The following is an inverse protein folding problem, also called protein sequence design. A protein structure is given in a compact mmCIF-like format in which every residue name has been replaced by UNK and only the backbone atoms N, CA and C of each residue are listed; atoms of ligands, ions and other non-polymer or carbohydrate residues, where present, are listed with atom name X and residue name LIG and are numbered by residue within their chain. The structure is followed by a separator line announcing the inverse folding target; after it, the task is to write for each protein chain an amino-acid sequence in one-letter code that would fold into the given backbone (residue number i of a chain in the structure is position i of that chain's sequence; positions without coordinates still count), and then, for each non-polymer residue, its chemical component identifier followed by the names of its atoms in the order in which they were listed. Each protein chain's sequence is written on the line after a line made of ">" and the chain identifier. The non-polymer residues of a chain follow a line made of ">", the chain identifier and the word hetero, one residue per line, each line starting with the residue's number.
data_IF_793883264139
#
_entry.id   IF_793883264139
#
_cell.length_a   1.000
_cell.length_b   1.000
_cell.length_c   1.000
_cell.angle_alpha   90.00
_cell.angle_beta   90.00
_cell.angle_gamma   90.00
#
_symmetry.space_group_name_H-M   'P 1'
#
loop_
_entity.id
_entity.type
_entity.pdbx_description
1 polymer ?
#
# COMPACT_ATOMS: atom_id res chain seq x y z
N UNK A 1 31.59 0.11 -13.21
CA UNK A 1 31.05 0.73 -12.41
C UNK A 1 29.32 1.14 -11.44
N UNK A 2 29.31 1.05 -10.64
CA UNK A 2 27.81 0.76 -9.58
C UNK A 2 27.29 1.99 -9.96
N UNK A 3 25.99 1.11 -10.87
CA UNK A 3 24.52 2.38 -11.53
C UNK A 3 24.13 3.54 -10.51
N UNK A 4 24.00 4.71 -10.43
CA UNK A 4 23.22 5.22 -9.60
C UNK A 4 21.90 5.22 -10.07
N UNK A 5 21.17 4.38 -9.06
CA UNK A 5 20.07 4.35 -9.50
C UNK A 5 19.18 4.78 -8.52
N UNK A 6 18.21 5.74 -9.04
CA UNK A 6 16.98 6.53 -8.60
C UNK A 6 15.42 5.73 -8.24
N UNK A 7 15.29 6.29 -7.02
CA UNK A 7 13.89 5.48 -6.68
C UNK A 7 12.41 6.86 -7.16
N UNK A 8 11.43 6.68 -8.14
CA UNK A 8 10.58 7.54 -8.13
C UNK A 8 9.42 6.57 -7.12
N UNK A 9 8.51 7.10 -6.63
CA UNK A 9 7.61 6.27 -6.15
C UNK A 9 6.04 6.89 -6.22
N UNK A 10 4.88 6.79 -6.39
CA UNK A 10 3.45 7.39 -5.69
C UNK A 10 3.39 7.56 -4.12
N UNK A 11 2.33 8.25 -3.81
CA UNK A 11 2.48 8.41 -2.55
C UNK A 11 1.94 7.26 -1.56
N UNK A 12 1.10 6.62 -2.22
CA UNK A 12 0.26 5.43 -1.86
C UNK A 12 1.21 4.44 -1.53
N UNK A 13 2.61 4.52 -1.10
CA UNK A 13 3.22 3.35 -0.67
C UNK A 13 3.46 3.11 0.38
N UNK A 14 3.25 4.24 1.24
CA UNK A 14 2.98 4.00 2.98
C UNK A 14 4.28 3.56 3.47
N UNK A 15 5.42 4.63 2.76
CA UNK A 15 6.87 4.61 3.46
C UNK A 15 6.48 5.71 4.19
N UNK A 16 7.42 5.45 5.27
CA UNK A 16 7.84 6.40 6.40
C UNK A 16 8.63 7.30 5.53
N UNK A 17 8.49 9.25 6.04
CA UNK A 17 9.34 10.44 5.78
C UNK A 17 10.53 9.75 5.68
N UNK A 18 11.27 9.14 6.59
CA UNK A 18 12.66 8.77 7.09
C UNK A 18 13.09 7.68 5.98
N UNK A 19 12.45 7.06 5.78
CA UNK A 19 12.64 6.33 4.63
C UNK A 19 12.34 6.56 2.94
N UNK A 20 11.91 7.74 2.74
CA UNK A 20 11.82 8.24 1.76
C UNK A 20 13.23 9.19 1.47
N UNK A 21 13.25 9.65 2.53
CA UNK A 21 14.65 10.85 2.75
C UNK A 21 15.71 10.10 2.49
N UNK A 22 16.14 8.85 3.48
CA UNK A 22 17.55 8.04 3.52
C UNK A 22 17.39 7.87 1.79
N UNK A 23 16.84 7.13 1.38
CA UNK A 23 16.84 6.74 0.09
C UNK A 23 16.60 7.66 -0.62
N UNK A 24 16.94 9.20 -0.80
CA UNK A 24 16.34 10.37 -1.71
C UNK A 24 15.53 10.00 -2.85
N UNK A 25 14.29 9.38 -1.92
CA UNK A 25 13.14 8.45 -3.38
C UNK A 25 12.71 10.37 -3.38
N UNK A 26 11.98 10.09 -5.05
CA UNK A 26 10.92 11.32 -5.27
C UNK A 26 9.72 10.59 -5.22
N UNK A 27 8.42 11.56 -4.23
CA UNK A 27 7.42 10.93 -4.57
C UNK A 27 6.40 12.00 -4.84
N UNK A 28 5.70 10.98 -5.88
CA UNK A 28 4.24 11.63 -6.66
C UNK A 28 3.53 11.59 -6.06
N UNK A 29 2.53 13.22 -6.04
CA UNK A 29 1.33 12.86 -4.95
C UNK A 29 -0.07 12.82 -5.68
N UNK A 30 -0.81 11.75 -5.41
CA UNK A 30 -2.21 12.02 -5.64
C UNK A 30 -2.94 13.44 -5.78
N UNK A 31 -4.16 13.13 -6.01
CA UNK A 31 -4.90 14.03 -5.93
C UNK A 31 -6.13 14.22 -5.26
N UNK A 32 -6.53 14.36 -3.98
CA UNK A 32 -7.58 13.97 -3.14
C UNK A 32 -8.43 15.88 -3.24
N UNK A 33 -9.61 15.62 -3.41
CA UNK A 33 -11.14 16.08 -3.54
C UNK A 33 -11.72 16.20 -2.11
N UNK A 34 -12.06 16.76 -1.17
CA UNK A 34 -13.23 16.30 -0.34
C UNK A 34 -14.27 17.71 -0.33
N UNK A 35 -15.52 16.84 0.04
CA UNK A 35 -16.73 17.43 0.41
C UNK A 35 -16.77 18.22 1.29
N UNK A 36 -16.68 19.92 0.74
CA UNK A 36 -16.95 21.03 1.88
C UNK A 36 -17.30 20.79 3.03
N UNK A 37 -18.42 20.12 3.25
CA UNK A 37 -19.01 20.17 4.67
C UNK A 37 -18.32 18.83 5.34
N UNK A 38 -17.63 18.12 5.24
CA UNK A 38 -16.25 17.13 5.65
C UNK A 38 -15.41 18.18 6.34
N UNK A 39 -14.59 18.88 5.33
CA UNK A 39 -13.24 19.37 5.41
C UNK A 39 -13.54 20.63 6.82
N UNK A 40 -14.76 21.32 6.93
CA UNK A 40 -15.19 21.94 7.87
C UNK A 40 -15.51 21.32 9.01
N UNK A 41 -15.24 20.09 9.49
CA UNK A 41 -15.82 19.35 10.56
C UNK A 41 -14.11 19.36 11.22
N UNK A 42 -14.69 19.60 12.96
CA UNK A 42 -13.52 19.43 13.97
C UNK A 42 -13.05 18.22 13.84
N UNK A 43 -11.55 17.82 14.02
CA UNK A 43 -10.64 16.49 13.80
C UNK A 43 -9.15 17.14 13.71
N UNK A 44 -8.35 16.35 13.81
CA UNK A 44 -6.78 16.33 14.11
C UNK A 44 -6.69 16.00 12.74
N UNK A 45 -7.07 15.00 12.42
CA UNK A 45 -6.62 14.58 10.84
C UNK A 45 -8.32 14.22 10.28
N UNK A 46 -8.09 14.02 8.69
CA UNK A 46 -8.97 14.03 7.87
C UNK A 46 -10.57 12.61 8.00
N UNK A 47 -9.22 11.51 8.94
CA UNK A 47 -9.82 9.82 9.03
C UNK A 47 -10.91 10.51 10.12
N UNK A 48 -10.58 11.42 11.22
CA UNK A 48 -11.35 12.27 12.74
C UNK A 48 -12.43 12.90 12.00
N UNK A 49 -12.36 13.57 10.66
CA UNK A 49 -13.32 14.32 10.18
C UNK A 49 -14.76 13.41 9.58
N UNK A 50 -13.88 12.35 8.83
CA UNK A 50 -14.85 11.00 8.14
C UNK A 50 -15.55 10.94 9.24
N UNK A 51 -15.42 10.48 10.69
CA UNK A 51 -15.72 9.30 11.72
C UNK A 51 -17.17 10.61 12.51
N UNK A 52 -16.55 11.98 11.86
CA UNK A 52 -17.70 12.82 13.02
C UNK A 52 -18.53 13.22 11.75
N UNK A 53 -18.51 13.47 9.84
CA UNK A 53 -19.53 13.32 9.68
C UNK A 53 -20.29 12.07 9.86
N UNK A 54 -19.39 10.88 9.52
CA UNK A 54 -20.54 9.20 10.32
C UNK A 54 -21.46 9.49 10.74
N UNK A 55 -20.97 10.00 12.30
CA UNK A 55 -21.29 10.52 13.17
C UNK A 55 -22.67 11.32 13.27
N UNK A 56 -22.45 11.99 12.64
CA UNK A 56 -23.67 13.38 12.00
C UNK A 56 -24.52 12.92 10.77
N UNK A 57 -24.08 11.41 10.06
CA UNK A 57 -25.44 11.24 8.92
C UNK A 57 -24.85 11.99 7.74
N UNK A 58 -23.67 12.65 7.71
CA UNK A 58 -23.61 13.50 6.23
C UNK A 58 -22.90 12.39 5.40
N UNK A 59 -23.75 12.39 4.05
CA UNK A 59 -23.35 11.53 3.00
C UNK A 59 -22.41 12.31 2.20
N UNK A 60 -20.91 12.32 2.45
CA UNK A 60 -19.82 12.64 1.68
C UNK A 60 -18.78 11.55 1.40
N UNK A 61 -18.33 11.64 0.59
CA UNK A 61 -17.01 10.63 0.10
C UNK A 61 -15.92 11.57 -0.53
N UNK A 62 -14.89 11.17 0.08
CA UNK A 62 -13.68 11.59 -1.07
C UNK A 62 -13.73 11.25 -2.44
N UNK A 63 -13.38 12.02 -3.06
CA UNK A 63 -13.01 11.43 -4.69
C UNK A 63 -11.52 11.51 -4.83
N UNK A 64 -11.04 10.74 -5.43
CA UNK A 64 -9.23 10.68 -5.39
C UNK A 64 -8.70 10.51 -7.47
N UNK A 65 -8.25 11.05 -7.90
CA UNK A 65 -7.41 10.97 -8.78
C UNK A 65 -5.72 11.01 -9.35
N UNK A 66 -5.64 9.79 -9.95
CA UNK A 66 -4.42 9.51 -10.32
C UNK A 66 -3.58 11.05 -10.52
N UNK A 67 -2.18 10.64 -10.26
CA UNK A 67 -1.53 11.63 -10.65
C UNK A 67 -1.25 11.66 -12.14
N UNK A 68 -1.29 12.80 -12.76
CA UNK A 68 -0.74 13.22 -14.45
C UNK A 68 0.30 12.49 -14.49
N UNK A 69 0.68 12.68 -15.97
CA UNK A 69 1.32 12.39 -16.86
C UNK A 69 2.41 13.74 -16.65
N UNK A 70 2.11 15.04 -16.68
CA UNK A 70 3.15 16.03 -16.50
C UNK A 70 3.73 16.21 -14.67
N UNK A 71 2.90 15.37 -14.20
CA UNK A 71 3.42 15.23 -12.24
C UNK A 71 4.47 14.06 -12.37
N UNK A 72 4.41 13.26 -13.31
CA UNK A 72 5.27 12.04 -13.32
C UNK A 72 6.62 12.58 -14.51
N UNK A 73 6.50 13.50 -15.20
CA UNK A 73 7.40 14.34 -16.03
C UNK A 73 8.28 15.32 -15.40
N UNK A 74 7.97 15.54 -14.41
CA UNK A 74 8.57 16.55 -13.59
C UNK A 74 9.63 15.72 -12.79
N UNK A 75 8.57 14.70 -11.56
CA UNK A 75 9.31 13.73 -11.05
C UNK A 75 10.50 13.43 -11.55
N UNK A 76 10.38 12.57 -13.06
CA UNK A 76 11.54 11.71 -13.81
C UNK A 76 12.85 12.74 -14.00
N UNK A 77 12.03 14.02 -14.55
CA UNK A 77 13.30 15.14 -14.42
C UNK A 77 14.33 15.48 -13.35
N UNK A 78 13.34 15.47 -12.73
CA UNK A 78 14.22 15.86 -10.91
C UNK A 78 14.78 14.64 -10.65
N UNK A 79 14.57 13.43 -10.93
CA UNK A 79 15.54 12.31 -10.34
C UNK A 79 16.12 11.93 -11.12
N UNK A 80 16.56 12.65 -12.39
CA UNK A 80 17.67 12.52 -13.59
C UNK A 80 18.52 13.44 -13.68
N UNK A 81 18.01 14.20 -12.60
CA UNK A 81 19.44 15.57 -12.34
C UNK A 81 20.43 14.59 -11.44
N UNK A 82 20.12 13.22 -10.43
CA UNK A 82 20.81 13.06 -9.20
C UNK A 82 21.54 11.67 -9.46
N UNK A 83 20.54 10.98 -10.60
CA UNK A 83 20.62 9.33 -10.73
C UNK A 83 20.93 9.44 -12.42
N UNK A 84 21.83 8.07 -12.35
CA UNK A 84 21.97 7.73 -13.74
C UNK A 84 20.88 6.99 -14.06
N UNK A 85 19.80 5.88 -13.53
CA UNK A 85 18.44 5.35 -14.24
C UNK A 85 17.28 5.45 -13.09
N UNK A 86 16.40 5.12 -12.96
CA UNK A 86 15.02 5.38 -12.21
C UNK A 86 14.17 4.44 -12.45
N UNK A 87 14.10 3.42 -11.62
CA UNK A 87 13.03 2.85 -11.61
C UNK A 87 11.66 3.45 -10.64
N UNK A 88 10.44 3.67 -11.08
CA UNK A 88 9.25 3.96 -10.50
C UNK A 88 8.73 3.03 -10.21
N UNK A 89 8.18 2.82 -9.33
CA UNK A 89 6.85 1.96 -8.67
C UNK A 89 5.87 2.53 -8.44
N UNK A 90 4.75 2.17 -8.76
CA UNK A 90 3.15 2.38 -8.69
C UNK A 90 2.28 1.63 -8.32
N UNK A 91 1.41 2.05 -7.53
CA UNK A 91 0.23 1.34 -7.31
C UNK A 91 -0.66 0.71 -8.15
N UNK A 92 -0.86 -0.58 -7.97
CA UNK A 92 -1.67 -1.42 -9.10
C UNK A 92 -2.23 -0.56 -10.39
N UNK A 93 -1.98 -1.09 -11.63
CA UNK A 93 -2.37 -0.78 -12.61
C UNK A 93 -4.12 -1.06 -12.67
N UNK A 94 -4.39 -1.67 -11.89
CA UNK A 94 -6.13 -2.14 -11.88
C UNK A 94 -6.49 -1.86 -11.23
N UNK A 95 -6.33 -1.19 -10.01
CA UNK A 95 -7.58 -0.08 -9.14
C UNK A 95 -6.96 1.54 -9.89
N UNK A 96 -6.01 1.77 -10.30
CA UNK A 96 -5.87 3.36 -10.60
C UNK A 96 -4.58 3.56 -12.14
N UNK A 97 -4.86 4.55 -12.83
CA UNK A 97 -4.14 4.87 -13.74
C UNK A 97 -2.88 5.43 -13.66
N UNK A 98 -2.83 5.08 -12.20
CA UNK A 98 -1.46 5.91 -12.22
C UNK A 98 -0.36 5.28 -12.81
N UNK A 99 -0.11 4.16 -13.28
CA UNK A 99 0.92 3.21 -13.68
C UNK A 99 0.81 3.73 -15.22
N UNK A 100 -0.58 4.29 -15.69
CA UNK A 100 -0.56 4.52 -17.38
C UNK A 100 -0.17 5.81 -17.17
N UNK A 101 -0.38 6.33 -16.56
CA UNK A 101 0.38 8.12 -16.66
C UNK A 101 2.01 7.94 -16.39
N UNK A 102 2.69 7.33 -15.69
CA UNK A 102 4.03 6.89 -15.45
C UNK A 102 4.52 6.31 -16.69
N UNK A 103 3.96 5.65 -17.86
CA UNK A 103 4.51 4.79 -18.76
C UNK A 103 4.25 6.45 -20.02
N UNK A 104 3.24 7.21 -19.60
CA UNK A 104 2.78 8.14 -20.65
C UNK A 104 3.94 9.25 -20.39
N UNK A 105 4.38 9.57 -19.52
CA UNK A 105 5.05 10.82 -18.55
C UNK A 105 6.67 10.30 -19.72
N UNK A 106 6.86 8.89 -19.22
CA UNK A 106 8.44 8.37 -19.68
C UNK A 106 8.21 8.42 -21.30
N UNK A 107 7.60 8.39 -22.17
CA UNK A 107 7.10 8.52 -23.66
C UNK A 107 7.35 9.83 -24.21
N UNK A 108 7.39 10.89 -23.02
CA UNK A 108 7.48 12.05 -23.38
C UNK A 108 8.34 12.88 -23.58
N UNK A 109 9.68 11.91 -22.45
CA UNK A 109 11.25 11.99 -22.67
C UNK A 109 12.12 11.85 -23.71
N UNK A 110 13.19 12.58 -24.28
CA UNK A 110 13.89 11.87 -24.96
C UNK A 110 14.05 11.07 -25.54
N UNK A 111 14.57 10.04 -26.27
CA UNK A 111 15.09 8.79 -26.58
C UNK A 111 15.84 8.23 -25.34
N UNK A 112 16.96 8.76 -25.22
CA UNK A 112 18.08 8.78 -24.49
C UNK A 112 17.64 8.84 -22.85
N UNK A 113 17.00 10.06 -22.32
CA UNK A 113 16.19 10.26 -21.14
C UNK A 113 15.22 8.72 -20.96
N UNK A 114 14.11 8.38 -21.78
CA UNK A 114 13.71 7.15 -22.22
C UNK A 114 14.56 5.90 -21.68
N UNK A 115 15.37 5.58 -21.87
CA UNK A 115 15.88 4.15 -21.71
C UNK A 115 16.62 4.23 -20.58
N UNK A 116 16.64 5.59 -19.83
CA UNK A 116 16.65 5.23 -18.22
C UNK A 116 15.54 4.99 -17.44
N UNK A 117 14.38 4.91 -17.83
CA UNK A 117 13.59 5.55 -16.91
C UNK A 117 12.71 3.65 -17.20
N UNK A 118 12.48 3.16 -15.59
CA UNK A 118 11.99 2.11 -15.94
C UNK A 118 10.45 2.14 -14.81
N UNK A 119 9.49 1.75 -15.09
CA UNK A 119 8.23 1.55 -14.79
C UNK A 119 7.55 0.35 -14.34
N UNK A 120 7.19 0.36 -13.26
CA UNK A 120 6.81 -1.28 -12.76
C UNK A 120 5.89 -0.84 -12.21
N UNK A 121 5.03 -1.61 -12.66
CA UNK A 121 3.57 -2.11 -11.78
C UNK A 121 3.58 -2.89 -10.51
N UNK A 122 3.33 -2.63 -9.04
CA UNK A 122 2.90 -3.30 -8.18
C UNK A 122 2.34 -4.56 -8.00
N UNK A 123 1.28 -4.29 -8.85
CA UNK A 123 -0.07 -5.18 -8.89
C UNK A 123 -0.28 -5.16 -6.86
N UNK A 124 0.21 -4.41 -6.39
CA UNK A 124 -0.41 -4.05 -4.89
C UNK A 124 -0.75 -2.51 -4.80
N UNK A 125 -0.94 -2.44 -3.33
CA UNK A 125 -1.59 -1.03 -2.94
C UNK A 125 -0.33 -1.25 -1.40
N UNK A 126 0.04 0.18 -0.94
CA UNK A 126 -0.19 0.35 0.67
C UNK A 126 1.30 -0.02 0.63
N UNK A 127 1.33 -0.45 2.29
CA UNK A 127 2.43 -1.38 2.88
C UNK A 127 2.75 -2.20 1.74
N UNK A 128 2.14 -3.25 1.04
CA UNK A 128 2.44 -3.95 -0.03
C UNK A 128 3.32 -3.12 -0.75
N UNK A 129 3.22 -2.05 -1.84
CA UNK A 129 4.01 -1.39 -3.01
C UNK A 129 4.92 -0.88 -2.13
N UNK A 130 4.98 -1.06 -0.93
CA UNK A 130 5.80 -0.31 0.10
C UNK A 130 7.21 -1.68 0.33
N UNK A 131 6.60 -2.79 0.93
CA UNK A 131 7.75 -3.90 0.65
C UNK A 131 8.20 -4.07 -0.38
N UNK A 132 7.34 -3.68 -2.28
CA UNK A 132 7.80 -3.74 -3.38
C UNK A 132 9.82 -2.89 -3.64
N UNK A 133 9.04 -1.93 -3.04
CA UNK A 133 9.84 -0.43 -3.08
C UNK A 133 11.08 -0.81 -1.75
N UNK A 134 11.08 -1.43 -0.67
CA UNK A 134 11.97 -1.79 -0.02
C UNK A 134 12.85 -3.01 -0.83
N UNK A 135 11.81 -3.95 -1.24
CA UNK A 135 13.31 -4.61 -2.55
C UNK A 135 14.00 -4.04 -3.01
N UNK A 136 13.15 -2.91 -3.94
CA UNK A 136 14.27 -2.64 -4.73
C UNK A 136 15.62 -1.90 -4.24
N UNK A 137 15.04 -1.46 -2.73
CA UNK A 137 16.31 -0.27 -2.11
C UNK A 137 16.94 -1.46 -2.04
N UNK A 138 17.32 -2.76 -1.32
CA UNK A 138 17.64 -3.88 -1.40
C UNK A 138 18.42 -4.05 -2.42
N UNK A 139 18.29 -4.16 -3.57
CA UNK A 139 19.06 -4.57 -4.51
C UNK A 139 19.45 -3.87 -5.14
N UNK A 140 19.40 -2.23 -5.04
CA UNK A 140 20.76 -1.19 -5.50
C UNK A 140 21.72 -1.09 -4.37
N UNK A 141 21.43 -1.71 -3.31
CA UNK A 141 22.50 -1.91 -2.45
C UNK A 141 23.79 -2.77 -2.93
N UNK A 142 23.21 -3.49 -3.20
CA UNK A 142 23.76 -4.92 -3.54
C UNK A 142 24.35 -4.66 -4.86
N UNK A 143 23.96 -3.86 -5.86
CA UNK A 143 24.98 -2.95 -6.68
C UNK A 143 24.19 -3.70 -8.41
N UNK A 144 23.03 -4.23 -8.30
CA UNK A 144 22.40 -4.78 -9.00
C UNK A 144 22.07 -4.01 -10.51
N UNK A 145 21.98 -4.02 -11.68
CA UNK A 145 21.95 -3.25 -12.79
C UNK A 145 20.39 -2.70 -12.78
N UNK A 146 19.70 -1.49 -13.43
CA UNK A 146 18.53 -1.87 -13.19
C UNK A 146 17.89 -2.33 -13.83
N UNK A 147 17.69 -3.10 -15.27
CA UNK A 147 17.15 -3.96 -15.30
C UNK A 147 17.29 -5.28 -15.07
N UNK A 148 18.50 -5.44 -13.95
CA UNK A 148 17.90 -6.95 -13.55
C UNK A 148 17.10 -6.48 -12.46
N UNK A 149 17.02 -5.59 -11.91
CA UNK A 149 16.59 -5.32 -10.60
C UNK A 149 14.87 -5.53 -11.09
N UNK A 150 14.30 -4.85 -11.97
CA UNK A 150 13.12 -4.33 -12.61
C UNK A 150 12.41 -5.99 -13.33
N UNK A 151 13.27 -6.22 -13.31
CA UNK A 151 13.10 -7.87 -13.70
C UNK A 151 12.55 -9.05 -12.68
N UNK A 152 13.48 -8.62 -11.44
CA UNK A 152 13.49 -9.39 -10.21
C UNK A 152 12.22 -9.11 -9.50
N UNK A 153 12.18 -7.83 -9.08
CA UNK A 153 10.62 -7.02 -8.78
C UNK A 153 9.85 -7.24 -9.85
N UNK A 154 9.08 -7.58 -10.86
CA UNK A 154 8.26 -8.50 -11.89
C UNK A 154 8.04 -9.79 -10.75
N UNK A 155 8.66 -10.93 -10.92
CA UNK A 155 9.09 -11.68 -10.53
C UNK A 155 8.42 -11.10 -8.68
N UNK A 156 8.76 -10.80 -8.02
CA UNK A 156 8.85 -10.65 -7.12
C UNK A 156 7.70 -9.96 -6.37
N UNK A 157 6.47 -9.39 -6.88
CA UNK A 157 5.34 -8.49 -6.78
C UNK A 157 4.34 -10.35 -6.51
N UNK A 158 4.20 -11.27 -6.78
CA UNK A 158 3.56 -12.24 -6.53
C UNK A 158 4.24 -12.44 -5.56
N UNK A 159 4.80 -12.43 -4.73
CA UNK A 159 5.55 -12.94 -3.25
C UNK A 159 4.91 -12.10 -2.70
N UNK A 160 4.63 -11.02 -2.80
CA UNK A 160 4.28 -10.10 -1.72
C UNK A 160 2.32 -10.39 -1.29
N UNK A 161 2.50 -10.46 -0.17
CA UNK A 161 0.73 -10.90 0.15
C UNK A 161 0.38 -9.13 1.09
N UNK A 162 -1.05 -9.33 1.05
CA UNK A 162 -1.25 -8.03 1.76
C UNK A 162 -3.09 -8.44 2.06
N UNK A 163 -3.57 -8.25 3.48
CA UNK A 163 -4.27 -8.44 4.25
C UNK A 163 -4.62 -7.61 4.88
N UNK A 164 -6.17 -6.98 4.83
CA UNK A 164 -6.61 -6.19 5.89
C UNK A 164 -8.10 -6.43 5.81
N UNK A 165 -8.66 -5.86 6.87
CA UNK A 165 -10.18 -6.19 7.93
C UNK A 165 -10.42 -4.56 7.94
N UNK A 166 -11.27 -4.26 7.30
CA UNK A 166 -11.98 -3.04 7.31
C UNK A 166 -12.93 -3.27 7.92
N UNK A 167 -13.45 -1.84 9.18
CA UNK A 167 -14.59 -1.81 9.97
C UNK A 167 -15.81 -1.45 9.32
N UNK A 168 -15.62 -0.72 8.28
CA UNK A 168 -16.78 -0.21 7.46
C UNK A 168 -16.77 -0.58 6.04
N UNK A 169 -17.09 -1.28 4.96
CA UNK A 169 -16.79 -1.32 3.26
C UNK A 169 -17.57 -0.13 2.50
N UNK A 170 -18.27 0.96 3.09
CA UNK A 170 -18.98 1.98 2.15
C UNK A 170 -17.91 2.52 1.97
N UNK A 171 -16.78 3.14 2.54
CA UNK A 171 -15.66 3.86 1.80
C UNK A 171 -14.77 3.39 0.53
N UNK A 172 -14.50 2.11 0.68
CA UNK A 172 -14.19 1.24 -0.71
C UNK A 172 -14.93 1.21 -1.43
N UNK A 173 -16.48 1.47 -0.99
CA UNK A 173 -17.76 1.05 -1.89
C UNK A 173 -17.73 2.36 -2.64
N UNK A 174 -17.70 3.22 -1.98
CA UNK A 174 -18.12 4.62 -2.46
C UNK A 174 -17.04 5.10 -3.39
N UNK A 175 -15.81 4.91 -3.12
CA UNK A 175 -14.30 5.33 -3.96
C UNK A 175 -15.02 4.02 -5.50
N UNK A 176 -15.43 3.40 -6.04
CA UNK A 176 -15.82 2.21 -6.97
C UNK A 176 -14.90 1.31 -6.78
N UNK A 177 -14.04 0.69 -5.59
CA UNK A 177 -12.38 0.24 -5.44
C UNK A 177 -12.77 -1.55 -5.22
N UNK A 178 -14.04 -1.77 -4.42
CA UNK A 178 -15.08 -2.68 -4.39
C UNK A 178 -16.22 -3.01 -4.88
N UNK A 179 -16.79 -3.93 -5.28
CA UNK A 179 -18.21 -4.11 -5.73
C UNK A 179 -19.54 -3.60 -4.64
N UNK A 180 -20.36 -3.43 -5.32
CA UNK A 180 -21.63 -3.34 -4.37
C UNK A 180 -21.59 -4.92 -3.56
N UNK A 181 -21.87 -5.70 -4.57
CA UNK A 181 -21.95 -7.00 -3.77
C UNK A 181 -20.97 -7.77 -3.01
N UNK A 182 -19.69 -7.20 -3.39
CA UNK A 182 -18.36 -7.77 -2.43
C UNK A 182 -18.77 -6.59 -1.01
N UNK A 183 -19.18 -5.45 -1.11
CA UNK A 183 -19.16 -4.90 0.25
C UNK A 183 -20.38 -4.85 0.64
N UNK A 184 -21.64 -5.28 0.27
CA UNK A 184 -22.83 -6.09 0.92
C UNK A 184 -22.20 -7.50 1.84
N UNK A 185 -21.58 -8.48 0.86
CA UNK A 185 -21.07 -9.54 1.49
C UNK A 185 -20.31 -8.77 2.53
N UNK A 186 -19.05 -8.63 3.08
CA UNK A 186 -18.54 -7.79 4.06
C UNK A 186 -19.39 -7.33 5.18
N UNK A 187 -20.63 -6.79 5.15
CA UNK A 187 -21.20 -6.51 5.83
C UNK A 187 -22.16 -7.28 6.18
N UNK A 188 -22.55 -8.25 5.75
CA UNK A 188 -23.39 -9.41 6.06
C UNK A 188 -22.89 -10.66 7.11
N UNK A 189 -21.47 -10.41 6.86
CA UNK A 189 -20.45 -11.35 7.77
C UNK A 189 -20.20 -11.23 8.61
N UNK A 190 -19.67 -9.86 8.92
CA UNK A 190 -19.38 -8.98 10.06
C UNK A 190 -20.61 -9.11 11.34
N UNK A 191 -22.08 -8.55 10.72
CA UNK A 191 -22.89 -9.07 11.78
C UNK A 191 -23.37 -10.55 12.30
N UNK A 192 -22.71 -11.35 11.46
CA UNK A 192 -22.76 -12.82 12.25
C UNK A 192 -21.48 -13.09 12.66
N UNK A 193 -20.33 -12.34 13.26
CA UNK A 193 -19.10 -12.94 13.54
C UNK A 193 -18.27 -12.88 12.73
N UNK A 194 -18.40 -12.82 11.47
CA UNK A 194 -17.50 -13.42 10.91
C UNK A 194 -16.48 -12.37 10.18
N UNK A 195 -15.49 -12.24 10.33
CA UNK A 195 -14.22 -11.24 9.94
C UNK A 195 -14.03 -11.49 8.44
N UNK A 196 -14.22 -10.62 7.17
CA UNK A 196 -13.65 -10.89 5.98
C UNK A 196 -12.10 -10.52 5.98
N UNK A 197 -11.13 -11.03 5.06
CA UNK A 197 -10.44 -10.77 5.10
C UNK A 197 -10.29 -10.00 3.80
N UNK A 198 -9.68 -9.17 3.08
CA UNK A 198 -9.61 -8.45 1.85
C UNK A 198 -8.13 -8.64 1.74
N UNK A 199 -7.70 -8.26 0.28
CA UNK A 199 -6.36 -8.59 0.03
C UNK A 199 -6.40 -8.63 -1.41
N UNK A 200 -5.08 -8.52 -1.96
CA UNK A 200 -4.79 -7.89 -3.41
C UNK A 200 -4.50 -9.74 -4.13
N UNK A 201 -5.39 -10.07 -5.75
CA UNK A 201 -4.99 -11.08 -6.17
C UNK A 201 -5.13 -10.80 -7.70
N UNK A 202 -3.76 -11.05 -8.30
CA UNK A 202 -3.50 -9.91 -9.29
C UNK A 202 -3.48 -9.05 -9.56
N UNK A 203 -3.21 -8.21 -8.55
CA UNK A 203 -3.46 -6.72 -8.72
C UNK A 203 -4.75 -5.91 -8.03
N UNK A 204 -5.85 -7.12 -8.47
CA UNK A 204 -7.15 -6.56 -7.32
C UNK A 204 -7.93 -6.89 -6.58
N UNK A 205 -8.60 -5.93 -5.57
CA UNK A 205 -8.97 -6.23 -4.39
C UNK A 205 -9.72 -7.01 -4.46
N UNK A 206 -9.67 -7.67 -3.54
CA UNK A 206 -10.94 -9.26 -3.44
C UNK A 206 -11.15 -9.34 -2.25
N UNK A 207 -12.13 -10.49 -1.26
CA UNK A 207 -12.36 -11.10 -0.33
C UNK A 207 -11.45 -12.58 -0.65
N UNK A 208 -10.45 -12.31 0.52
CA UNK A 208 -9.12 -13.47 0.17
C UNK A 208 -9.16 -14.85 1.49
N UNK A 209 -10.04 -14.47 2.29
CA UNK A 209 -10.45 -15.66 3.23
C UNK A 209 -11.26 -14.84 4.16
N UNK A 210 -11.63 -15.64 5.25
CA UNK A 210 -12.88 -15.69 6.77
C UNK A 210 -12.21 -15.83 7.22
N UNK A 211 -11.76 -15.07 8.13
CA UNK A 211 -12.17 -15.69 10.05
C UNK A 211 -13.16 -16.05 11.01
N UNK A 212 -13.40 -17.01 11.22
CA UNK A 212 -14.26 -17.51 12.34
C UNK A 212 -14.18 -17.42 13.85
N UNK A 213 -15.06 -16.85 14.79
CA UNK A 213 -14.81 -17.30 15.91
C UNK A 213 -13.98 -16.27 17.10
N UNK A 214 -12.93 -15.38 15.92
CA UNK A 214 -12.16 -14.35 16.49
C UNK A 214 -12.92 -12.99 16.80
N UNK A 215 -13.02 -12.24 17.72
CA UNK A 215 -13.58 -11.63 18.36
C UNK A 215 -13.02 -10.10 17.79
N UNK A 216 -11.56 -9.92 17.95
CA UNK A 216 -10.86 -8.50 18.04
C UNK A 216 -10.10 -8.86 16.37
N UNK A 217 -9.89 -7.55 15.50
CA UNK A 217 -9.65 -7.68 14.54
C UNK A 217 -7.49 -8.08 14.68
N UNK A 218 -6.53 -7.72 15.57
CA UNK A 218 -5.54 -8.34 15.73
C UNK A 218 -5.17 -9.87 15.88
N UNK A 219 -6.04 -9.92 16.75
CA UNK A 219 -5.66 -11.81 16.69
C UNK A 219 -6.12 -12.71 15.37
N UNK A 220 -7.61 -11.76 14.56
CA UNK A 220 -7.69 -12.63 13.02
C UNK A 220 -6.66 -12.36 12.15
N UNK A 221 -6.13 -11.10 11.97
CA UNK A 221 -4.95 -11.04 11.63
C UNK A 221 -4.00 -11.68 11.79
N UNK A 222 -3.40 -11.76 13.38
CA UNK A 222 -2.18 -12.89 13.57
C UNK A 222 -2.28 -14.18 12.88
N UNK A 223 -3.51 -14.99 13.35
CA UNK A 223 -3.71 -15.83 13.12
C UNK A 223 -3.86 -16.20 11.69
N UNK A 224 -4.06 -15.02 10.88
CA UNK A 224 -3.71 -15.37 9.27
C UNK A 224 -1.76 -15.76 8.77
N UNK A 225 -1.93 -14.59 9.34
CA UNK A 225 0.28 -14.21 9.24
C UNK A 225 0.87 -15.66 9.62
N UNK A 226 -0.22 -16.62 10.96
CA UNK A 226 0.76 -17.23 11.30
C UNK A 226 0.44 -18.88 10.70
N UNK A 227 -0.98 -19.24 10.27
CA UNK A 227 -0.95 -19.88 9.04
C UNK A 227 -0.23 -19.91 7.58
N UNK A 228 -0.35 -18.81 7.26
CA UNK A 228 0.20 -18.47 5.40
C UNK A 228 1.61 -18.29 5.59
N UNK A 229 2.40 -17.76 6.64
CA UNK A 229 4.07 -17.73 6.79
C UNK A 229 4.69 -19.43 7.81
N UNK A 230 3.46 -20.21 8.36
CA UNK A 230 4.37 -21.40 8.61
C UNK A 230 5.06 -22.13 7.68
N UNK A 231 4.68 -22.47 6.77
CA UNK A 231 5.74 -23.28 5.91
C UNK A 231 7.52 -22.50 5.62
N UNK A 232 7.20 -21.42 5.19
CA UNK A 232 8.46 -20.44 5.39
C UNK A 232 9.09 -20.37 6.11
N UNK A 233 8.65 -20.36 7.29
CA UNK A 233 9.51 -20.33 8.85
C UNK A 233 9.92 -21.39 9.31
N UNK A 234 9.66 -22.45 8.94
CA UNK A 234 9.19 -24.20 9.17
C UNK A 234 11.06 -23.89 8.32
N UNK A 235 11.12 -23.41 7.20
CA UNK A 235 12.19 -23.66 5.96
C UNK A 235 13.44 -22.56 6.33
N UNK A 236 13.58 -21.97 7.73
CA UNK A 236 14.29 -20.78 8.18
C UNK A 236 14.41 -19.51 7.11
N UNK A 237 13.58 -19.32 6.33
CA UNK A 237 12.52 -18.31 5.54
C UNK A 237 12.77 -17.30 6.99
N UNK A 238 13.32 -15.70 6.73
CA UNK A 238 12.92 -14.77 7.25
C UNK A 238 11.69 -14.01 6.82
N UNK A 239 10.59 -13.70 7.38
CA UNK A 239 9.04 -13.05 6.95
C UNK A 239 9.53 -11.65 7.24
N UNK A 240 9.56 -10.73 6.79
CA UNK A 240 9.50 -9.00 6.52
C UNK A 240 7.98 -8.51 6.54
N UNK A 241 7.49 -8.11 7.34
CA UNK A 241 5.66 -7.48 7.72
C UNK A 241 6.04 -6.23 7.72
N UNK A 242 5.37 -5.48 7.11
CA UNK A 242 4.62 -3.62 7.05
C UNK A 242 3.33 -3.64 7.68
N UNK A 243 3.01 -3.27 8.81
CA UNK A 243 1.85 -3.19 9.13
C UNK A 243 1.22 -1.55 9.08
N UNK A 244 -0.34 -1.62 8.59
CA UNK A 244 -0.45 -0.42 8.35
C UNK A 244 -2.73 -0.17 9.63
N UNK A 245 -2.31 0.72 9.45
CA UNK A 245 -4.25 1.05 10.18
C UNK A 245 -4.65 2.91 9.72
N UNK A 246 -5.76 2.65 9.79
CA UNK A 246 -6.53 3.94 10.28
C UNK A 246 -7.33 4.17 11.47
N UNK A 247 -6.97 4.95 11.97
CA UNK A 247 -7.33 5.48 13.62
C UNK A 247 -7.81 4.10 13.95
N UNK A 248 -6.01 3.24 14.47
CA UNK A 248 -6.91 2.09 14.95
C UNK A 248 -5.69 1.73 15.44
N UNK A 249 -4.67 2.68 16.07
CA UNK A 249 -3.31 2.46 16.48
C UNK A 249 -2.95 1.69 17.23
N UNK A 250 -3.95 1.44 18.95
CA UNK A 250 -4.13 0.04 19.74
C UNK A 250 -4.23 -1.48 18.98
N UNK A 251 -5.09 -1.07 18.17
CA UNK A 251 -4.79 -3.04 17.43
C UNK A 251 -4.04 -2.93 16.17
N UNK A 252 -3.19 -2.10 15.78
CA UNK A 252 -2.05 -2.45 15.21
C UNK A 252 -0.44 -2.49 16.09
N UNK A 253 -0.60 -1.84 17.39
CA UNK A 253 0.46 -2.01 18.55
C UNK A 253 0.41 -3.59 19.08
N UNK A 254 -1.16 -3.52 18.97
CA UNK A 254 -1.15 -5.59 19.73
C UNK A 254 -0.65 -6.52 18.64
N UNK A 255 -1.05 -6.04 17.60
CA UNK A 255 -1.08 -6.97 16.38
C UNK A 255 0.41 -7.06 16.09
N UNK A 256 1.39 -6.00 16.17
CA UNK A 256 3.06 -6.22 16.38
C UNK A 256 3.51 -6.72 17.81
N UNK A 257 2.95 -6.60 18.55
CA UNK A 257 3.42 -7.40 19.68
C UNK A 257 3.43 -9.19 19.58
N UNK A 258 2.22 -9.38 19.12
CA UNK A 258 1.61 -10.61 18.87
C UNK A 258 2.64 -11.32 18.08
N UNK A 259 2.94 -10.81 16.98
CA UNK A 259 3.93 -11.03 15.82
C UNK A 259 4.96 -10.99 16.33
N UNK A 260 5.41 -10.06 17.23
CA UNK A 260 7.21 -10.33 17.75
C UNK A 260 7.72 -11.41 18.93
N UNK A 261 6.46 -11.19 19.74
CA UNK A 261 6.57 -12.41 20.66
C UNK A 261 6.31 -14.02 20.33
N UNK A 262 5.71 -14.01 19.35
CA UNK A 262 4.89 -15.56 19.31
C UNK A 262 5.89 -15.70 17.56
N UNK A 263 6.19 -15.43 16.44
CA UNK A 263 6.75 -15.71 15.16
C UNK A 263 7.94 -15.70 15.41
N UNK A 264 8.69 -16.77 15.74
CA UNK A 264 9.79 -16.73 15.19
C UNK A 264 10.31 -16.16 13.74
N UNK A 265 11.61 -16.00 12.90
CA UNK A 265 11.91 -15.92 11.71
C UNK A 265 11.01 -14.74 10.99
N UNK A 266 10.51 -13.84 11.81
CA UNK A 266 9.47 -12.69 11.69
C UNK A 266 9.88 -11.39 11.67
N UNK A 267 10.15 -10.15 10.67
CA UNK A 267 10.79 -8.89 11.42
C UNK A 267 9.65 -7.66 10.89
N UNK A 268 9.04 -7.25 11.93
CA UNK A 268 8.39 -5.95 11.62
C UNK A 268 8.57 -4.76 11.07
N UNK A 269 8.35 -4.77 10.03
CA UNK A 269 9.92 -3.50 9.08
C UNK A 269 9.22 -2.04 9.52
N UNK A 270 8.00 -1.92 9.61
CA UNK A 270 7.16 -1.17 10.14
C UNK A 270 5.58 -0.93 10.40
N UNK A 271 5.14 -0.34 11.18
CA UNK A 271 4.03 0.17 11.51
C UNK A 271 3.85 1.59 11.26
N UNK A 272 2.87 1.79 10.72
CA UNK A 272 2.51 3.49 10.39
C UNK A 272 0.85 3.49 10.15
N UNK A 273 0.25 4.79 10.30
CA UNK A 273 -0.85 5.15 10.08
C UNK A 273 -0.95 5.00 8.13
N UNK A 274 -1.78 4.61 8.06
CA UNK A 274 -1.88 4.60 6.24
C UNK A 274 -2.06 6.37 5.63
N UNK A 275 -1.61 6.53 4.31
CA UNK A 275 -1.74 7.76 3.99
C UNK A 275 -2.99 8.27 3.84
N UNK A 276 -3.05 9.77 3.80
CA UNK A 276 -4.29 10.04 3.46
C UNK A 276 -5.14 9.95 2.75
N UNK A 277 -4.48 10.08 1.59
CA UNK A 277 -5.34 9.32 0.47
C UNK A 277 -6.34 8.53 0.08
N UNK A 278 -4.84 7.48 0.50
CA UNK A 278 -5.81 5.71 0.29
C UNK A 278 -6.46 5.37 1.74
N UNK A 279 -5.88 6.22 2.97
CA UNK A 279 -6.79 5.96 4.13
C UNK A 279 -8.15 6.52 4.00
N UNK A 280 -8.43 7.67 2.97
CA UNK A 280 -9.89 8.06 3.13
C UNK A 280 -10.59 7.12 1.90
N UNK A 281 -10.28 6.09 1.33
CA UNK A 281 -10.89 5.48 0.51
C UNK A 281 -10.82 4.23 1.19
N UNK A 282 -10.08 3.78 2.25
CA UNK A 282 -10.34 2.70 2.83
C UNK A 282 -11.08 2.76 4.51
N UNK A 283 -10.83 3.93 4.90
CA UNK A 283 -11.57 4.14 5.83
C UNK A 283 -11.20 3.97 7.48
N UNK A 284 -11.83 4.66 8.23
CA UNK A 284 -11.35 4.37 9.71
C UNK A 284 -11.61 3.51 9.98
N UNK A 285 -10.91 2.79 11.35
CA UNK A 285 -11.34 1.19 11.60
C UNK A 285 -10.34 0.39 10.66
N UNK A 286 -9.21 0.55 9.53
CA UNK A 286 -9.00 -0.44 9.19
C UNK A 286 -7.94 -0.70 9.49
N UNK A 287 -7.42 -1.95 9.49
CA UNK A 287 -6.12 -2.65 9.72
C UNK A 287 -5.83 -3.74 9.00
N UNK A 288 -4.49 -3.62 8.58
CA UNK A 288 -4.25 -4.18 7.71
C UNK A 288 -2.39 -4.33 7.74
N UNK A 289 -2.23 -5.68 6.88
CA UNK A 289 -0.69 -5.67 7.10
C UNK A 289 -0.04 -6.43 5.54
N UNK A 290 1.12 -6.07 5.21
CA UNK A 290 1.61 -7.08 4.15
C UNK A 290 2.56 -7.71 4.69
N UNK A 291 3.26 -8.79 3.97
CA UNK A 291 4.40 -9.56 4.09
C UNK A 291 4.97 -10.27 2.65
N UNK A 292 6.14 -10.42 2.72
CA UNK A 292 7.15 -10.99 1.96
C UNK A 292 8.10 -11.75 2.25
N UNK A 293 8.82 -12.83 1.72
CA UNK A 293 10.24 -13.89 2.11
C UNK A 293 10.91 -12.70 1.88
N UNK A 294 12.62 -12.73 2.52
CA UNK A 294 13.54 -11.80 1.82
C UNK A 294 14.94 -12.50 2.00
#
# INVERSE_FOLDING_TARGET
>A
MKEQIGLVVDEGTDLTPQIIEKNQMVVVPFKVYWPSEIENLPGPTIFHKMREADKRGIKGFCKTSQPSPKDFLDAFKEALTKFEKIICITITSKLSGTYNSAVQARNLLSAEEKDRIFVVDSLNAICGDGLLVLRAVDLIKKGKLAEEIVKELEIFTSKIHLIAILEDPKWLEASGRISPTLANWIRRAAKIGVRPLIGFKEGVLKAIGIKRGVKDIPTALFQELEVKTKKLREKGKIIRVAIIHCLYEEGARELKEMIENNLENTEVASLNTIDTVIGSIVGPGALGFAWCEI
#
